data_IF_766139310543
#
_entry.id   IF_766139310543
#
_cell.length_a   1.000
_cell.length_b   1.000
_cell.length_c   1.000
_cell.angle_alpha   90.00
_cell.angle_beta   90.00
_cell.angle_gamma   90.00
#
_symmetry.space_group_name_H-M   'P 1'
#
loop_
_entity.id
_entity.type
_entity.pdbx_description
1 polymer ?
#
# COMPACT_ATOMS: atom_id res chain seq x y z
N UNK A 1 28.68 -42.20 -4.14
CA UNK A 1 28.97 -41.24 -3.10
C UNK A 1 27.50 -40.36 -2.93
N UNK A 2 27.24 -40.21 -1.36
CA UNK A 2 26.26 -39.16 -0.95
C UNK A 2 26.92 -37.85 -1.49
N UNK A 3 26.12 -37.14 -2.15
CA UNK A 3 25.96 -36.12 -2.57
C UNK A 3 25.73 -34.89 -1.25
N UNK A 4 27.15 -34.60 -0.91
CA UNK A 4 26.98 -33.66 0.21
C UNK A 4 25.99 -32.31 -0.10
N UNK A 5 25.56 -32.24 0.47
CA UNK A 5 24.44 -30.62 0.42
C UNK A 5 25.11 -29.76 0.87
N UNK A 6 25.71 -29.15 0.01
CA UNK A 6 26.64 -27.84 0.41
C UNK A 6 25.66 -26.28 -0.09
N UNK A 7 25.22 -25.89 1.26
CA UNK A 7 24.81 -24.67 1.17
C UNK A 7 25.20 -23.00 0.46
N UNK A 8 26.58 -23.03 0.29
CA UNK A 8 27.37 -22.14 0.19
C UNK A 8 27.15 -21.80 -1.43
N UNK A 9 27.25 -22.86 -2.27
CA UNK A 9 27.05 -23.48 -3.55
C UNK A 9 25.30 -22.56 -3.91
N UNK A 10 24.43 -21.88 -3.74
CA UNK A 10 23.81 -21.58 -3.56
C UNK A 10 23.83 -19.68 -3.27
N UNK A 11 24.19 -19.38 -2.63
CA UNK A 11 24.87 -18.35 -2.35
C UNK A 11 24.53 -16.98 -3.22
N UNK A 12 25.37 -17.82 -4.06
CA UNK A 12 25.38 -16.46 -5.35
C UNK A 12 24.80 -16.38 -6.28
N UNK A 13 23.59 -17.45 -6.43
CA UNK A 13 22.58 -17.53 -7.27
C UNK A 13 20.94 -16.83 -6.44
N UNK A 14 21.39 -17.15 -4.80
CA UNK A 14 19.80 -16.35 -3.91
C UNK A 14 20.05 -15.19 -3.82
N UNK A 15 21.72 -14.50 -3.74
CA UNK A 15 21.99 -13.49 -3.97
C UNK A 15 21.85 -11.94 -5.35
N UNK A 16 21.70 -13.02 -6.04
CA UNK A 16 21.17 -12.82 -7.59
C UNK A 16 19.86 -12.41 -7.71
N UNK A 17 19.19 -13.59 -7.53
CA UNK A 17 17.97 -13.38 -7.67
C UNK A 17 17.42 -12.19 -6.39
N UNK A 18 17.61 -12.16 -5.48
CA UNK A 18 17.59 -10.87 -4.53
C UNK A 18 17.60 -9.70 -4.61
N UNK A 19 19.02 -9.82 -5.51
CA UNK A 19 19.34 -8.08 -6.16
C UNK A 19 18.58 -7.56 -7.59
N UNK A 20 18.06 -9.12 -8.53
CA UNK A 20 17.19 -8.77 -9.81
C UNK A 20 15.75 -8.43 -9.67
N UNK A 21 15.41 -9.12 -8.01
CA UNK A 21 13.68 -8.93 -8.24
C UNK A 21 13.20 -8.54 -7.20
N UNK A 22 12.09 -8.11 -7.19
CA UNK A 22 11.11 -7.57 -5.94
C UNK A 22 11.37 -7.59 -4.89
N UNK A 23 12.15 -7.30 -4.12
CA UNK A 23 12.16 -7.55 -2.72
C UNK A 23 11.20 -7.79 -2.22
N UNK A 24 10.05 -7.14 -1.93
CA UNK A 24 8.38 -7.32 -1.30
C UNK A 24 7.53 -8.20 -1.84
N UNK A 25 8.04 -9.31 -3.02
CA UNK A 25 6.57 -9.37 -3.53
C UNK A 25 7.24 -11.21 -3.73
N UNK A 26 8.81 -11.19 -3.76
CA UNK A 26 9.42 -12.84 -3.41
C UNK A 26 8.84 -13.78 -2.09
N UNK A 27 8.30 -14.70 -2.36
CA UNK A 27 8.40 -15.73 -1.34
C UNK A 27 9.62 -16.66 -1.75
N UNK A 28 10.13 -17.04 -0.28
CA UNK A 28 11.31 -18.02 0.16
C UNK A 28 10.89 -19.14 -1.33
N UNK A 29 9.45 -19.57 -0.34
CA UNK A 29 9.36 -20.82 -1.89
C UNK A 29 9.47 -20.56 -3.03
N UNK A 30 9.15 -19.40 -3.62
CA UNK A 30 9.77 -19.20 -5.25
C UNK A 30 11.28 -19.16 -5.47
N UNK A 31 11.93 -19.15 -4.78
CA UNK A 31 13.75 -18.69 -4.55
C UNK A 31 13.83 -20.34 -4.56
N UNK A 32 13.44 -20.94 -3.51
CA UNK A 32 14.02 -21.95 -3.12
C UNK A 32 13.62 -23.07 -5.18
N UNK A 33 11.97 -23.19 -5.56
CA UNK A 33 11.43 -23.73 -6.47
C UNK A 33 12.08 -23.27 -7.77
N UNK A 34 13.08 -21.81 -8.07
CA UNK A 34 13.53 -21.38 -8.79
C UNK A 34 15.13 -22.09 -8.94
N UNK A 35 15.51 -22.37 -7.46
CA UNK A 35 16.81 -23.40 -7.24
C UNK A 35 16.60 -24.97 -7.97
N UNK A 36 15.41 -24.81 -7.36
CA UNK A 36 15.41 -26.59 -8.02
C UNK A 36 15.45 -26.58 -9.63
N UNK A 37 14.89 -25.84 -10.39
CA UNK A 37 14.74 -25.15 -11.48
C UNK A 37 16.24 -25.35 -12.07
N UNK A 38 16.82 -24.48 -11.67
CA UNK A 38 17.88 -23.87 -12.15
C UNK A 38 19.43 -25.03 -11.80
N UNK A 39 19.41 -26.15 -11.15
CA UNK A 39 20.17 -26.93 -10.52
C UNK A 39 20.00 -28.38 -10.57
N UNK A 40 17.97 -28.41 -10.88
CA UNK A 40 18.15 -29.76 -11.45
C UNK A 40 18.33 -30.99 -10.07
N UNK A 41 18.47 -30.26 -8.81
CA UNK A 41 18.41 -31.12 -7.79
C UNK A 41 16.81 -31.21 -7.05
N UNK A 42 16.73 -32.26 -6.44
CA UNK A 42 15.26 -32.08 -5.37
C UNK A 42 15.83 -31.49 -3.66
N UNK A 43 15.71 -30.28 -3.81
CA UNK A 43 15.79 -29.36 -2.36
C UNK A 43 14.86 -29.68 -1.44
N UNK A 44 13.80 -30.23 -1.33
CA UNK A 44 12.87 -30.79 -0.27
C UNK A 44 13.92 -31.28 1.03
N UNK A 45 15.00 -32.21 0.79
CA UNK A 45 15.16 -33.05 1.90
C UNK A 45 16.06 -31.49 3.15
N UNK A 46 16.48 -30.42 2.10
CA UNK A 46 17.27 -29.16 2.86
C UNK A 46 16.60 -28.41 2.68
N UNK A 47 15.09 -28.27 2.73
CA UNK A 47 14.32 -27.38 2.45
C UNK A 47 14.30 -26.48 3.52
N UNK A 48 14.37 -26.72 5.00
CA UNK A 48 14.68 -26.29 6.37
C UNK A 48 16.27 -24.80 5.99
N UNK A 49 16.99 -25.71 5.87
CA UNK A 49 18.58 -24.91 5.85
C UNK A 49 18.65 -23.58 4.72
N UNK A 50 18.05 -24.39 3.60
CA UNK A 50 17.78 -22.77 2.40
C UNK A 50 16.87 -22.19 2.81
N UNK A 51 15.64 -22.23 3.32
CA UNK A 51 14.85 -21.20 3.86
C UNK A 51 15.79 -20.14 4.96
N UNK A 52 16.43 -21.12 5.66
CA UNK A 52 17.14 -19.98 6.57
C UNK A 52 17.85 -19.49 5.99
N UNK A 53 18.65 -19.91 4.96
CA UNK A 53 19.97 -19.24 4.07
C UNK A 53 19.48 -18.25 3.75
N UNK A 54 18.41 -18.24 2.74
CA UNK A 54 17.69 -17.20 1.82
C UNK A 54 17.53 -15.92 2.94
N UNK A 55 16.74 -16.60 4.08
CA UNK A 55 15.98 -15.48 5.45
C UNK A 55 17.17 -14.70 5.96
N UNK A 56 18.27 -15.23 6.17
CA UNK A 56 19.46 -14.53 6.64
C UNK A 56 20.37 -13.33 5.43
N UNK A 57 20.37 -14.26 4.00
CA UNK A 57 20.81 -13.25 2.93
C UNK A 57 19.99 -12.20 3.12
N UNK A 58 18.32 -12.14 2.74
CA UNK A 58 17.35 -11.44 2.77
C UNK A 58 17.33 -10.33 3.76
N UNK A 59 18.52 -10.31 4.84
CA UNK A 59 18.24 -9.57 5.90
C UNK A 59 19.68 -8.94 5.82
N UNK A 60 20.58 -9.78 5.39
CA UNK A 60 21.79 -8.83 5.14
C UNK A 60 21.95 -7.98 3.87
N UNK A 61 21.38 -8.09 3.04
CA UNK A 61 21.06 -7.32 1.93
C UNK A 61 20.06 -5.63 2.18
N UNK A 62 19.40 -6.20 3.05
CA UNK A 62 18.23 -5.12 3.48
C UNK A 62 19.43 -4.01 4.45
N UNK A 63 20.17 -4.46 5.46
CA UNK A 63 21.10 -3.60 6.39
C UNK A 63 22.06 -3.11 5.18
N UNK A 64 22.70 -3.53 4.18
CA UNK A 64 23.55 -3.42 3.52
C UNK A 64 22.55 -2.36 2.55
N UNK A 65 21.89 -2.17 1.75
CA UNK A 65 21.18 -1.02 1.38
C UNK A 65 20.69 -0.03 2.10
N UNK A 66 20.04 -0.23 3.43
CA UNK A 66 20.57 1.10 4.19
C UNK A 66 21.69 1.60 4.28
N UNK A 67 22.84 0.87 4.79
CA UNK A 67 24.47 1.77 4.80
C UNK A 67 24.63 2.16 3.37
N UNK A 68 24.14 1.79 2.21
CA UNK A 68 24.83 2.26 1.53
C UNK A 68 23.74 3.50 0.93
N UNK A 69 22.45 3.38 1.31
CA UNK A 69 21.71 5.11 1.97
C UNK A 69 22.45 5.76 2.22
N UNK A 70 22.95 5.26 3.64
CA UNK A 70 23.17 6.43 4.53
C UNK A 70 24.59 7.04 4.16
N UNK A 71 25.53 6.22 3.54
CA UNK A 71 26.79 6.76 3.09
C UNK A 71 26.29 7.93 1.87
N UNK A 72 25.70 7.35 0.69
CA UNK A 72 25.52 8.17 0.10
C UNK A 72 24.41 9.45 0.51
N UNK A 73 23.68 9.56 1.70
CA UNK A 73 23.04 10.65 2.09
C UNK A 73 24.21 11.52 2.71
N UNK A 74 25.05 11.05 3.34
CA UNK A 74 26.54 11.79 4.29
C UNK A 74 27.07 11.94 3.22
N UNK A 75 27.59 11.46 2.12
CA UNK A 75 28.41 12.14 1.11
C UNK A 75 27.64 13.21 0.18
N UNK A 76 26.42 13.33 -0.01
CA UNK A 76 25.86 14.60 -0.34
C UNK A 76 25.53 15.88 0.35
N UNK A 77 25.53 15.44 1.67
CA UNK A 77 25.51 16.62 2.46
C UNK A 77 26.85 17.02 2.46
N UNK A 78 27.85 16.36 2.51
CA UNK A 78 29.27 17.20 2.38
C UNK A 78 29.46 18.09 1.13
N UNK A 79 29.02 17.23 0.24
CA UNK A 79 29.12 18.23 -0.57
C UNK A 79 28.44 18.68 -1.06
N UNK A 80 26.79 19.00 -0.98
CA UNK A 80 26.37 20.27 -0.07
C UNK A 80 27.06 21.79 0.80
N UNK A 81 27.74 21.24 1.47
CA UNK A 81 28.37 21.57 2.35
C UNK A 81 29.59 22.09 2.06
N UNK A 82 30.34 21.75 1.40
CA UNK A 82 31.22 22.08 0.24
C UNK A 82 31.17 23.32 -0.75
N UNK A 83 30.01 23.27 -1.52
CA UNK A 83 29.44 24.20 -2.32
C UNK A 83 28.57 25.40 -2.12
N UNK A 84 28.07 25.25 -0.75
CA UNK A 84 27.38 26.25 -0.22
C UNK A 84 28.59 27.26 -0.56
N UNK A 85 29.65 27.69 0.49
CA UNK A 85 30.37 28.84 0.53
C UNK A 85 31.26 28.96 -0.74
N UNK A 86 30.92 28.35 -1.75
CA UNK A 86 31.49 28.88 -3.17
C UNK A 86 30.09 29.38 -3.56
N UNK A 87 28.96 28.73 -3.60
CA UNK A 87 28.26 29.67 -3.84
C UNK A 87 27.14 30.69 -3.27
N UNK A 88 28.01 30.88 -2.10
CA UNK A 88 27.46 31.99 -1.34
C UNK A 88 28.62 33.40 -1.98
N UNK A 89 29.51 32.54 -2.72
CA UNK A 89 30.77 33.70 -3.18
C UNK A 89 30.02 34.10 -4.52
N UNK A 90 29.84 32.88 -5.15
CA UNK A 90 29.75 33.76 -6.70
C UNK A 90 28.76 34.61 -6.70
N UNK A 91 27.64 34.30 -6.01
CA UNK A 91 26.45 34.88 -5.94
C UNK A 91 26.42 36.69 -5.14
N UNK A 92 27.57 36.43 -4.25
CA UNK A 92 28.08 37.95 -3.89
C UNK A 92 28.38 38.81 -5.15
N UNK A 93 29.62 37.85 -5.70
CA UNK A 93 30.26 38.24 -6.85
C UNK A 93 29.33 38.84 -8.04
N UNK A 94 28.46 38.19 -8.40
CA UNK A 94 27.24 38.26 -9.17
C UNK A 94 26.26 39.77 -8.73
N UNK A 95 25.72 39.80 -7.71
CA UNK A 95 25.01 40.84 -7.26
C UNK A 95 26.27 42.56 -7.16
N UNK A 96 27.51 42.24 -6.94
CA UNK A 96 28.24 43.27 -7.01
C UNK A 96 28.88 43.55 -8.42
N UNK A 97 28.90 42.63 -9.30
CA UNK A 97 29.36 43.11 -10.66
C UNK A 97 28.16 43.42 -11.78
N UNK A 98 27.17 42.82 -11.29
CA UNK A 98 25.59 43.53 -11.78
C UNK A 98 25.77 44.97 -11.41
N UNK A 99 25.81 45.03 -10.43
CA UNK A 99 25.41 46.43 -9.70
C UNK A 99 26.77 47.30 -10.09
N UNK A 100 28.05 46.55 -10.18
CA UNK A 100 28.70 47.63 -11.17
C UNK A 100 28.86 48.00 -12.49
N UNK A 101 28.19 46.78 -13.58
CA UNK A 101 27.88 47.32 -14.81
C UNK A 101 26.72 48.20 -14.94
N UNK A 102 26.10 48.24 -14.06
CA UNK A 102 24.70 49.42 -13.85
C UNK A 102 25.23 50.79 -13.31
N UNK A 103 25.96 50.74 -13.26
CA UNK A 103 26.70 52.22 -12.54
C UNK A 103 27.43 52.54 -13.89
N UNK A 104 28.20 51.65 -14.12
CA UNK A 104 29.27 52.06 -15.73
C UNK A 104 28.34 52.50 -17.31
N UNK A 105 26.98 52.37 -16.76
CA UNK A 105 26.03 52.76 -17.76
C UNK A 105 25.88 54.29 -17.72
N UNK A 106 25.91 54.41 -16.58
CA UNK A 106 25.50 56.72 -16.25
C UNK A 106 26.52 57.08 -16.18
N UNK A 107 27.70 56.94 -16.28
CA UNK A 107 28.39 58.20 -16.33
C UNK A 107 28.67 58.39 -17.47
N UNK A 108 27.80 59.28 -18.13
CA UNK A 108 28.28 60.45 -19.11
C UNK A 108 26.95 61.44 -19.39
N UNK A 109 26.93 62.59 -18.77
CA UNK A 109 26.00 63.94 -18.61
C UNK A 109 24.67 63.90 -17.90
N UNK A 110 25.14 64.61 -16.87
CA UNK A 110 24.23 65.66 -16.13
C UNK A 110 22.83 65.81 -16.56
N UNK A 111 22.48 65.29 -15.22
CA UNK A 111 20.75 65.85 -15.55
C UNK A 111 19.51 65.36 -14.60
N UNK A 112 19.22 66.48 -13.52
CA UNK A 112 18.25 66.58 -12.28
C UNK A 112 16.74 65.47 -12.68
N UNK A 113 16.27 64.44 -11.74
CA UNK A 113 15.26 64.68 -11.75
C UNK A 113 15.23 63.61 -10.34
N UNK A 114 13.39 63.45 -9.79
CA UNK A 114 13.24 63.39 -8.56
C UNK A 114 12.55 61.74 -8.44
N UNK A 115 12.06 61.25 -7.48
CA UNK A 115 11.35 59.91 -7.20
C UNK A 115 11.57 58.57 -7.98
N UNK A 116 11.28 57.30 -7.21
CA UNK A 116 9.61 56.88 -6.44
C UNK A 116 10.50 55.51 -5.87
N UNK A 117 9.45 55.19 -5.34
CA UNK A 117 9.57 53.78 -3.85
C UNK A 117 8.83 52.59 -4.69
N UNK A 118 8.82 51.58 -3.64
CA UNK A 118 8.57 50.13 -3.61
C UNK A 118 9.17 49.18 -4.88
N UNK A 119 8.58 48.05 -4.32
CA UNK A 119 8.35 47.13 -3.24
C UNK A 119 8.53 45.78 -3.27
N UNK A 120 8.96 44.76 -2.24
CA UNK A 120 8.99 43.43 -2.00
C UNK A 120 7.77 42.57 -2.44
N UNK A 121 8.26 41.21 -3.23
CA UNK A 121 7.13 40.32 -2.73
C UNK A 121 8.36 38.91 -3.72
N UNK A 122 8.50 38.19 -3.43
CA UNK A 122 7.90 36.84 -1.72
C UNK A 122 6.75 36.07 -2.34
N UNK A 123 6.63 34.84 -3.04
CA UNK A 123 5.85 33.54 -2.92
C UNK A 123 6.04 32.89 -4.05
N UNK A 124 6.83 31.43 -3.75
CA UNK A 124 6.89 30.32 -3.00
C UNK A 124 6.13 29.71 -3.81
N UNK A 125 7.01 28.13 -3.81
CA UNK A 125 6.62 26.66 -4.95
C UNK A 125 4.85 26.62 -4.75
N UNK A 126 4.73 26.37 -5.94
CA UNK A 126 3.98 24.83 -6.27
C UNK A 126 4.70 24.03 -7.11
N UNK A 127 5.05 22.61 -6.87
CA UNK A 127 5.26 21.72 -8.03
C UNK A 127 3.98 20.89 -7.94
N UNK A 128 3.48 20.55 -9.06
CA UNK A 128 2.39 19.70 -9.05
C UNK A 128 2.83 18.35 -9.08
N UNK A 129 1.99 17.87 -7.55
CA UNK A 129 2.31 16.41 -6.93
C UNK A 129 1.38 15.66 -8.42
N UNK A 130 2.75 14.91 -8.34
CA UNK A 130 2.48 13.63 -10.25
C UNK A 130 1.13 12.79 -9.72
N UNK A 131 0.43 12.74 -11.13
CA UNK A 131 -1.06 12.75 -11.66
C UNK A 131 -1.34 11.69 -11.30
N UNK A 132 -2.52 11.06 -10.82
CA UNK A 132 -3.32 10.17 -10.06
C UNK A 132 -2.70 8.91 -10.66
N UNK A 133 -2.46 7.62 -9.63
CA UNK A 133 -3.02 6.41 -10.51
C UNK A 133 -5.10 6.52 -10.38
N UNK A 134 -5.13 7.05 -11.42
CA UNK A 134 -6.92 7.57 -11.22
C UNK A 134 -7.95 6.23 -10.99
N UNK A 135 -7.26 4.82 -11.43
CA UNK A 135 -8.49 3.73 -11.09
C UNK A 135 -8.48 3.15 -9.91
N UNK A 136 -7.60 3.10 -9.19
CA UNK A 136 -7.64 2.29 -8.02
C UNK A 136 -7.94 2.95 -6.79
N UNK A 137 -7.50 4.43 -6.45
CA UNK A 137 -8.00 5.60 -5.99
C UNK A 137 -9.66 6.42 -5.90
N UNK A 138 -10.28 5.74 -7.03
CA UNK A 138 -11.24 6.43 -7.71
C UNK A 138 -12.18 6.39 -5.95
N UNK A 139 -12.89 7.30 -5.99
CA UNK A 139 -13.61 7.70 -5.04
C UNK A 139 -15.28 6.81 -4.76
N UNK A 140 -15.43 6.35 -4.32
CA UNK A 140 -16.91 5.56 -4.25
C UNK A 140 -17.60 5.91 -2.99
N UNK A 141 -18.95 5.31 -3.01
CA UNK A 141 -19.66 5.98 -1.99
C UNK A 141 -20.31 4.55 -1.39
N UNK A 142 -20.69 5.37 0.15
CA UNK A 142 -20.26 4.11 0.70
C UNK A 142 -22.09 3.64 1.61
N UNK A 143 -22.50 2.76 1.66
CA UNK A 143 -23.58 2.03 2.26
C UNK A 143 -23.87 3.13 3.64
N UNK A 144 -25.13 3.21 4.13
CA UNK A 144 -24.89 4.20 5.02
C UNK A 144 -24.47 3.51 6.45
N UNK A 145 -24.75 2.19 6.79
CA UNK A 145 -24.09 0.90 7.82
C UNK A 145 -22.71 1.20 7.89
N UNK A 146 -21.78 1.40 6.42
CA UNK A 146 -20.75 1.17 6.23
C UNK A 146 -20.15 2.40 6.65
N UNK A 147 -20.55 3.81 6.41
CA UNK A 147 -20.48 5.05 6.47
C UNK A 147 -20.47 5.06 7.83
N UNK A 148 -21.58 4.59 8.73
CA UNK A 148 -21.87 4.58 9.84
C UNK A 148 -20.36 4.42 11.01
N UNK A 149 -19.81 3.33 10.68
CA UNK A 149 -19.04 2.56 11.04
C UNK A 149 -17.48 3.64 11.28
N UNK A 150 -17.11 4.13 10.27
CA UNK A 150 -16.06 4.61 9.39
C UNK A 150 -16.41 5.97 9.80
N UNK A 151 -17.49 6.55 9.65
CA UNK A 151 -17.20 7.88 9.65
C UNK A 151 -17.14 8.91 8.53
N UNK A 152 -17.55 8.36 7.30
CA UNK A 152 -17.53 8.57 5.86
C UNK A 152 -18.46 8.37 5.10
N UNK A 153 -19.17 9.08 4.05
CA UNK A 153 -19.93 8.82 3.49
C UNK A 153 -19.74 8.64 1.65
N UNK A 154 -17.83 8.93 1.61
CA UNK A 154 -17.52 8.37 0.54
C UNK A 154 -16.24 8.45 0.67
N UNK A 155 -15.26 7.53 0.07
CA UNK A 155 -14.03 6.77 0.20
C UNK A 155 -13.33 5.87 -0.84
N UNK A 156 -11.81 6.12 -1.28
CA UNK A 156 -11.76 4.52 -2.17
C UNK A 156 -11.84 3.66 -1.33
N UNK A 157 -12.26 2.06 -2.35
CA UNK A 157 -12.24 1.24 -1.80
C UNK A 157 -11.32 0.22 -1.14
N UNK A 158 -9.25 1.12 -1.36
CA UNK A 158 -7.94 0.68 -0.05
C UNK A 158 -8.35 1.62 1.04
N UNK A 159 -8.90 2.98 0.90
CA UNK A 159 -9.48 3.54 1.94
C UNK A 159 -10.18 2.76 2.80
N UNK A 160 -11.18 2.68 2.59
CA UNK A 160 -12.19 1.73 3.35
C UNK A 160 -11.92 0.19 3.85
N UNK A 161 -10.97 -0.45 3.01
CA UNK A 161 -10.36 -1.67 4.16
C UNK A 161 -8.68 -1.21 4.81
N UNK A 162 -8.32 0.08 4.58
CA UNK A 162 -7.49 0.17 5.45
C UNK A 162 -8.20 0.75 6.63
N UNK A 163 -9.19 1.71 6.84
CA UNK A 163 -9.97 2.20 8.27
C UNK A 163 -10.99 0.85 8.88
N UNK A 164 -11.03 0.01 7.84
CA UNK A 164 -11.87 -1.73 8.81
C UNK A 164 -10.78 -2.15 9.09
N UNK A 165 -9.60 -2.16 8.78
CA UNK A 165 -8.56 -2.95 9.44
C UNK A 165 -7.75 -2.29 10.90
N UNK A 166 -8.10 -0.78 11.29
CA UNK A 166 -7.82 -0.45 11.83
C UNK A 166 -8.72 -0.65 13.01
N UNK A 167 -10.06 -0.40 12.92
CA UNK A 167 -11.06 -0.67 13.49
C UNK A 167 -10.93 -1.85 13.96
N UNK A 168 -10.58 -3.15 13.31
CA UNK A 168 -10.23 -4.64 13.77
C UNK A 168 -8.95 -4.96 14.73
N UNK A 169 -7.95 -3.92 14.73
CA UNK A 169 -6.87 -3.96 15.49
C UNK A 169 -7.64 -3.57 16.95
N UNK A 170 -7.74 -2.10 16.72
CA UNK A 170 -8.25 -1.32 17.82
C UNK A 170 -9.31 -1.96 18.97
N UNK A 171 -10.41 -2.23 18.42
CA UNK A 171 -11.36 -3.76 19.31
C UNK A 171 -11.09 -5.03 19.44
N UNK A 172 -9.25 -5.01 19.19
CA UNK A 172 -8.82 -6.73 19.12
C UNK A 172 -9.98 -7.56 18.70
N UNK A 173 -10.12 -7.79 17.53
CA UNK A 173 -11.51 -8.47 16.80
C UNK A 173 -10.85 -9.67 15.87
N UNK A 174 -9.29 -9.80 16.16
CA UNK A 174 -8.53 -10.82 15.61
C UNK A 174 -9.03 -12.47 16.48
N UNK A 175 -9.14 -13.77 16.08
CA UNK A 175 -9.12 -14.25 16.64
C UNK A 175 -7.77 -14.57 17.17
N UNK A 176 -7.51 -14.88 18.74
CA UNK A 176 -5.91 -15.19 18.92
C UNK A 176 -5.62 -16.75 18.64
N UNK A 177 -6.34 -17.82 18.12
CA UNK A 177 -5.81 -18.86 18.02
C UNK A 177 -5.62 -19.05 16.20
N UNK A 178 -6.56 -18.19 15.42
CA UNK A 178 -6.11 -17.74 13.73
C UNK A 178 -6.11 -16.77 13.72
N UNK A 179 -5.29 -16.05 13.49
CA UNK A 179 -5.31 -14.27 13.12
C UNK A 179 -5.52 -14.20 11.08
N UNK A 180 -6.29 -15.45 10.48
CA UNK A 180 -6.70 -15.10 9.58
C UNK A 180 -8.02 -14.77 9.73
N UNK A 181 -8.90 -15.38 10.97
CA UNK A 181 -10.41 -14.86 11.28
C UNK A 181 -10.49 -13.91 11.66
N UNK A 182 -11.86 -12.95 11.48
CA UNK A 182 -12.46 -11.83 12.61
C UNK A 182 -13.10 -12.14 12.83
N UNK A 183 -13.27 -12.02 14.10
CA UNK A 183 -14.65 -12.22 15.12
C UNK A 183 -15.37 -10.81 14.99
N UNK A 184 -16.60 -10.96 14.58
CA UNK A 184 -17.70 -10.04 14.06
C UNK A 184 -18.23 -9.20 15.65
N UNK A 185 -18.01 -7.81 15.89
CA UNK A 185 -18.42 -7.42 17.24
C UNK A 185 -19.96 -7.19 16.39
N UNK A 186 -21.09 -6.62 16.75
CA UNK A 186 -22.71 -6.29 16.79
C UNK A 186 -22.44 -5.60 15.68
N UNK A 187 -21.33 -4.06 15.57
CA UNK A 187 -21.04 -3.02 14.56
C UNK A 187 -20.97 -4.21 12.73
N UNK A 188 -19.87 -4.95 12.89
CA UNK A 188 -19.44 -5.84 11.71
C UNK A 188 -20.35 -6.79 11.40
N UNK A 189 -21.11 -7.82 12.53
CA UNK A 189 -22.24 -8.58 12.40
C UNK A 189 -23.46 -8.13 11.54
N UNK A 190 -23.47 -6.54 11.95
CA UNK A 190 -24.81 -5.86 11.33
C UNK A 190 -24.44 -6.15 9.77
N UNK A 191 -23.06 -5.19 9.18
CA UNK A 191 -22.92 -5.13 8.09
C UNK A 191 -22.79 -6.89 7.30
N UNK A 192 -21.88 -7.62 7.65
CA UNK A 192 -21.95 -8.83 7.13
C UNK A 192 -22.61 -9.93 7.13
N UNK A 193 -23.27 -9.89 8.36
CA UNK A 193 -24.33 -10.80 8.13
C UNK A 193 -24.22 -12.39 9.09
N UNK A 194 -22.90 -12.21 9.56
CA UNK A 194 -21.83 -13.50 9.90
C UNK A 194 -20.97 -13.07 11.06
N UNK A 195 -21.14 -13.48 12.29
CA UNK A 195 -20.00 -13.58 13.21
C UNK A 195 -18.68 -13.82 13.15
N UNK A 196 -18.22 -14.19 12.47
CA UNK A 196 -17.02 -14.87 11.79
C UNK A 196 -16.57 -14.31 10.76
N UNK A 197 -15.97 -13.97 10.09
CA UNK A 197 -15.45 -13.42 8.54
C UNK A 197 -13.97 -13.15 8.21
N UNK A 198 -13.09 -14.54 7.31
CA UNK A 198 -11.91 -14.25 6.68
C UNK A 198 -11.55 -13.01 6.16
N UNK A 199 -10.11 -12.40 6.02
CA UNK A 199 -9.82 -11.45 5.27
C UNK A 199 -10.12 -11.45 3.76
N UNK A 200 -10.54 -12.22 2.97
CA UNK A 200 -10.65 -12.20 1.92
C UNK A 200 -12.41 -12.30 1.48
N UNK A 201 -13.37 -12.91 2.24
CA UNK A 201 -14.96 -12.93 2.45
C UNK A 201 -14.81 -11.38 2.67
N UNK A 202 -14.44 -10.25 3.65
CA UNK A 202 -14.84 -9.29 3.67
C UNK A 202 -14.84 -8.46 2.92
N UNK A 203 -13.43 -8.66 2.18
CA UNK A 203 -13.17 -8.15 0.76
C UNK A 203 -14.50 -8.34 0.27
N UNK A 204 -14.66 -9.44 0.03
CA UNK A 204 -15.96 -10.20 -1.17
C UNK A 204 -17.12 -9.09 -0.34
N UNK A 205 -16.94 -9.15 0.51
CA UNK A 205 -18.71 -8.64 1.38
C UNK A 205 -18.61 -7.11 1.14
N UNK A 206 -17.76 -6.51 1.32
CA UNK A 206 -17.21 -5.29 1.01
C UNK A 206 -17.90 -4.63 -0.36
N UNK A 207 -17.92 -5.52 -1.19
CA UNK A 207 -18.21 -4.89 -2.69
C UNK A 207 -19.57 -4.89 -2.92
N UNK A 208 -20.61 -5.28 -1.94
CA UNK A 208 -21.98 -4.99 -1.78
C UNK A 208 -22.18 -3.74 -1.14
N UNK A 209 -21.40 -3.12 -0.67
CA UNK A 209 -21.63 -2.25 0.04
C UNK A 209 -21.18 -0.50 0.03
N UNK A 210 -20.49 -1.37 -1.34
CA UNK A 210 -19.15 0.32 -2.29
C UNK A 210 -19.73 -0.02 -3.52
N UNK A 211 -20.47 1.51 -3.76
CA UNK A 211 -21.12 1.99 -5.12
C UNK A 211 -20.70 3.07 -5.93
N UNK A 212 -20.33 2.58 -7.12
CA UNK A 212 -20.00 3.85 -8.07
C UNK A 212 -20.86 4.71 -8.04
N UNK A 213 -19.95 6.31 -7.99
CA UNK A 213 -20.88 7.42 -7.61
C UNK A 213 -22.37 7.85 -9.13
N UNK A 214 -21.76 7.25 -10.38
CA UNK A 214 -22.69 7.20 -11.16
C UNK A 214 -23.44 6.18 -11.25
N UNK A 215 -23.69 4.92 -10.71
CA UNK A 215 -24.61 4.07 -10.68
C UNK A 215 -25.84 4.09 -9.18
N UNK A 216 -25.72 5.82 -8.83
CA UNK A 216 -27.15 5.72 -7.92
C UNK A 216 -27.85 6.69 -8.09
N UNK A 217 -27.83 7.27 -9.24
CA UNK A 217 -28.85 8.34 -10.14
C UNK A 217 -30.18 7.21 -10.52
N UNK A 218 -29.87 5.97 -10.86
CA UNK A 218 -30.79 5.20 -11.44
C UNK A 218 -31.60 4.41 -10.22
N UNK A 219 -30.47 4.12 -8.81
CA UNK A 219 -30.88 2.97 -7.97
C UNK A 219 -32.54 3.05 -7.20
N UNK A 220 -32.66 4.29 -7.49
CA UNK A 220 -33.85 4.35 -6.31
C UNK A 220 -35.56 3.70 -7.12
N UNK A 221 -35.12 3.57 -8.64
CA UNK A 221 -36.36 2.58 -9.13
C UNK A 221 -36.88 1.16 -8.78
N UNK A 222 -35.78 0.32 -8.30
CA UNK A 222 -35.87 -1.01 -8.37
C UNK A 222 -35.53 -1.60 -6.94
N UNK A 223 -36.19 -1.65 -6.06
CA UNK A 223 -36.23 -2.16 -4.54
C UNK A 223 -37.27 -3.68 -4.93
N UNK A 224 -37.37 -3.99 -5.96
CA UNK A 224 -38.77 -5.04 -5.81
C UNK A 224 -38.37 -6.07 -7.50
N UNK A 225 -37.40 -6.94 -7.62
CA UNK A 225 -37.08 -7.88 -8.46
C UNK A 225 -36.07 -9.18 -8.00
N UNK A 226 -36.91 -9.94 -7.33
CA UNK A 226 -36.01 -11.10 -6.80
C UNK A 226 -35.67 -12.01 -8.41
N UNK A 227 -34.35 -13.06 -8.69
CA UNK A 227 -33.98 -13.42 -10.11
C UNK A 227 -33.20 -14.53 -9.61
N UNK A 228 -33.48 -15.49 -8.77
CA UNK A 228 -32.74 -16.26 -8.59
C UNK A 228 -32.66 -17.99 -9.30
N UNK A 229 -31.90 -18.86 -9.53
CA UNK A 229 -31.88 -20.17 -10.29
C UNK A 229 -30.42 -20.32 -10.61
N UNK A 230 -30.19 -22.12 -10.07
CA UNK A 230 -31.22 -23.08 -10.18
C UNK A 230 -30.41 -24.29 -9.55
N UNK A 231 -31.40 -25.40 -8.79
CA UNK A 231 -32.66 -26.05 -9.59
C UNK A 231 -33.25 -26.97 -8.15
N UNK A 232 -34.48 -27.33 -8.67
CA UNK A 232 -34.73 -28.47 -8.40
C UNK A 232 -35.63 -28.99 -6.81
N UNK A 233 -36.96 -28.53 -7.21
CA UNK A 233 -37.53 -29.57 -5.93
C UNK A 233 -38.43 -31.34 -6.53
N UNK A 234 -38.57 -32.33 -5.62
CA UNK A 234 -39.66 -32.57 -5.99
C UNK A 234 -40.17 -33.45 -4.46
N UNK A 235 -41.56 -33.50 -4.19
CA UNK A 235 -41.86 -34.42 -2.57
C UNK A 235 -42.03 -35.49 -3.38
N UNK A 236 -42.73 -36.34 -2.16
CA UNK A 236 -43.62 -37.58 -2.04
C UNK A 236 -42.48 -38.55 -1.29
N UNK A 237 -43.20 -38.53 -0.09
CA UNK A 237 -44.03 -39.91 0.73
C UNK A 237 -44.57 -39.03 2.14
N UNK A 238 -45.75 -39.04 2.23
CA UNK A 238 -46.65 -39.29 3.76
C UNK A 238 -46.73 -41.00 3.81
N UNK A 239 -46.27 -41.28 5.02
CA UNK A 239 -47.45 -42.53 6.13
C UNK A 239 -46.44 -42.23 7.34
N UNK A 240 -47.51 -43.29 8.12
CA UNK A 240 -47.05 -43.37 10.02
C UNK A 240 -47.11 -42.45 10.57
N UNK A 241 -48.04 -41.78 11.30
CA UNK A 241 -48.75 -42.98 12.02
C UNK A 241 -48.93 -43.12 13.51
N UNK A 242 -50.02 -43.23 14.86
CA UNK A 242 -49.81 -43.43 15.58
C UNK A 242 -49.10 -43.01 16.77
N UNK A 243 -49.29 -42.79 17.77
CA UNK A 243 -50.11 -42.61 18.89
C UNK A 243 -50.12 -42.57 20.56
N UNK A 244 -50.92 -42.15 21.27
CA UNK A 244 -50.75 -42.08 22.80
C UNK A 244 -49.18 -41.25 23.22
N UNK A 245 -49.62 -41.01 24.39
CA UNK A 245 -50.42 -40.85 25.65
C UNK A 245 -49.77 -39.79 26.56
N UNK A 246 -49.96 -38.77 27.24
CA UNK A 246 -50.45 -38.65 28.81
C UNK A 246 -50.59 -37.18 29.25
N UNK A 247 -51.57 -36.34 29.63
CA UNK A 247 -51.80 -36.67 31.04
C UNK A 247 -51.06 -36.50 32.07
N UNK A 248 -51.36 -35.26 33.21
CA UNK A 248 -52.18 -34.08 33.16
C UNK A 248 -51.56 -33.04 33.25
#
# INVERSE_FOLDING_TARGET
MSSEFDPDKYVPTIDAILGVSDMEVITVKRIRNALQELFGVDLQPHKKDINDLITNRYFLLLDKKEEEEKTVKKEREEMERQDAPLAAKLSQTEYYSVGRRLRAVTDHKNGKRKSQKKSKSSSSTDKPKRTAAVGFNKEMVLSNELANLIGQSRASRPQVVKQLWVYIKDNDLQNPEDKRQILCDERLERLFKKKMVTSFEMNKLLTSHIFKPEDISDGLANQSSNGNGNSKVEEIFSHDNDESSEEE
#
